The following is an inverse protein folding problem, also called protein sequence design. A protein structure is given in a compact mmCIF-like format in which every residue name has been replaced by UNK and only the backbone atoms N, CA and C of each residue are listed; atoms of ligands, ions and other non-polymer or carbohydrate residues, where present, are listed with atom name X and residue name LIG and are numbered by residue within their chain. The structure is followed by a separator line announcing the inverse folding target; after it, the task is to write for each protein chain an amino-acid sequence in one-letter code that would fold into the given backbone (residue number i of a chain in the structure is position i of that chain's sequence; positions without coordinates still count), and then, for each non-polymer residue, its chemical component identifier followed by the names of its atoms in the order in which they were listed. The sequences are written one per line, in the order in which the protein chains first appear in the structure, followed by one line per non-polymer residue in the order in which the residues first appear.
data_IF_107549243691
#
_entry.id   IF_107549243691
#
_cell.length_a   1.000
_cell.length_b   1.000
_cell.length_c   1.000
_cell.angle_alpha   90.00
_cell.angle_beta   90.00
_cell.angle_gamma   90.00
#
_symmetry.space_group_name_H-M   'P 1'
#
loop_
_entity.id
_entity.type
_entity.pdbx_description
1 polymer ?
#
# COMPACT_ATOMS: atom_id res chain seq x y z
N UNK A 1 28.82 -41.57 8.29
CA UNK A 1 27.20 -40.63 8.18
C UNK A 1 26.70 -40.14 6.95
N UNK A 2 27.26 -40.31 6.13
CA UNK A 2 26.54 -39.46 4.43
C UNK A 2 25.27 -39.82 4.41
N UNK A 3 24.90 -41.25 4.01
CA UNK A 3 24.11 -42.13 3.42
C UNK A 3 22.67 -41.56 4.06
N UNK A 4 22.55 -41.49 5.34
CA UNK A 4 21.33 -40.99 5.92
C UNK A 4 21.24 -39.85 5.56
N UNK A 5 21.90 -38.71 5.40
CA UNK A 5 21.85 -37.57 5.09
C UNK A 5 20.90 -37.06 3.53
N UNK A 6 21.85 -37.89 2.89
CA UNK A 6 21.56 -38.15 1.22
C UNK A 6 19.88 -38.36 1.13
N UNK A 7 19.40 -39.29 1.89
CA UNK A 7 17.99 -39.95 2.12
C UNK A 7 17.12 -38.75 2.94
N UNK A 8 17.27 -37.87 3.46
CA UNK A 8 16.70 -37.04 4.16
C UNK A 8 16.44 -35.96 3.32
N UNK A 9 17.91 -35.63 2.63
CA UNK A 9 17.57 -34.04 1.87
C UNK A 9 16.66 -34.45 0.35
N UNK A 10 17.16 -36.03 -0.06
CA UNK A 10 15.93 -36.40 -1.76
C UNK A 10 14.39 -36.38 -1.09
N UNK A 11 13.83 -36.99 0.27
CA UNK A 11 12.88 -36.98 1.37
C UNK A 11 12.00 -35.40 0.97
N UNK A 12 12.51 -34.32 1.05
CA UNK A 12 12.37 -33.14 1.46
C UNK A 12 12.12 -32.43 0.55
N UNK A 13 13.29 -32.75 -0.57
CA UNK A 13 13.30 -32.23 -2.05
C UNK A 13 11.71 -33.07 -2.95
N UNK A 14 10.97 -34.13 -2.37
CA UNK A 14 9.94 -34.89 -3.28
C UNK A 14 8.90 -33.54 -2.46
N UNK A 15 8.60 -33.36 -1.09
CA UNK A 15 7.86 -32.53 -0.36
C UNK A 15 7.60 -31.28 -0.96
N UNK A 16 8.52 -30.51 -1.03
CA UNK A 16 8.48 -29.17 -2.09
C UNK A 16 7.78 -28.98 -3.56
N UNK A 17 7.68 -30.38 -4.17
CA UNK A 17 7.06 -30.33 -5.60
C UNK A 17 5.96 -30.53 -5.21
N UNK A 18 5.50 -31.36 -4.31
CA UNK A 18 3.89 -31.43 -4.23
C UNK A 18 3.34 -29.74 -3.68
N UNK A 19 3.64 -29.28 -3.03
CA UNK A 19 3.20 -27.68 -2.34
C UNK A 19 3.04 -27.15 -3.69
N UNK A 20 2.98 -27.05 -4.49
CA UNK A 20 2.98 -26.18 -5.82
C UNK A 20 1.81 -27.11 -7.04
N UNK A 21 0.81 -27.07 -6.56
CA UNK A 21 -0.17 -27.19 -7.20
C UNK A 21 -1.71 -26.56 -6.97
N UNK A 22 -1.84 -25.25 -7.51
CA UNK A 22 -2.62 -24.22 -7.74
C UNK A 22 -3.28 -24.24 -8.67
N UNK A 23 -3.75 -25.35 -9.51
CA UNK A 23 -4.71 -25.61 -11.14
C UNK A 23 -5.75 -24.90 -10.33
N UNK A 24 -6.00 -23.66 -10.92
CA UNK A 24 -7.54 -23.59 -10.74
C UNK A 24 -7.77 -22.90 -11.76
N UNK A 25 -7.47 -23.36 -12.95
CA UNK A 25 -8.74 -23.37 -13.75
C UNK A 25 -10.18 -22.92 -13.86
N UNK A 26 -10.61 -21.76 -14.22
CA UNK A 26 -12.06 -21.58 -13.70
C UNK A 26 -13.19 -22.69 -14.89
N UNK A 27 -13.89 -23.51 -14.26
CA UNK A 27 -14.99 -24.06 -15.49
C UNK A 27 -16.33 -24.42 -14.89
N UNK A 28 -17.28 -23.50 -15.40
CA UNK A 28 -18.38 -23.94 -14.84
C UNK A 28 -18.72 -25.31 -14.89
N UNK A 29 -19.52 -25.85 -14.27
CA UNK A 29 -21.04 -27.25 -13.93
C UNK A 29 -21.23 -27.51 -13.14
N UNK A 30 -22.52 -26.79 -12.66
CA UNK A 30 -24.09 -27.92 -12.02
C UNK A 30 -23.36 -28.76 -11.57
N UNK A 31 -24.66 -28.03 -10.14
CA UNK A 31 -25.08 -29.56 -9.27
C UNK A 31 -26.79 -29.11 -8.88
N UNK A 32 -27.18 -29.90 -9.24
CA UNK A 32 -28.65 -29.71 -9.30
C UNK A 32 -29.19 -30.96 -7.78
N UNK A 33 -30.36 -30.39 -7.24
CA UNK A 33 -31.08 -30.70 -6.69
C UNK A 33 -30.88 -31.23 -5.55
N UNK A 34 -30.81 -30.96 -4.27
CA UNK A 34 -32.33 -31.26 -3.19
C UNK A 34 -32.66 -29.96 -2.28
N UNK A 35 -33.87 -29.51 -2.71
CA UNK A 35 -34.79 -28.32 -2.15
C UNK A 35 -34.61 -28.44 -0.38
N UNK A 36 -34.13 -27.50 -0.05
CA UNK A 36 -34.79 -26.98 1.62
C UNK A 36 -34.20 -25.49 1.18
N UNK A 37 -35.87 -24.97 1.08
CA UNK A 37 -35.97 -23.57 0.85
C UNK A 37 -35.62 -22.63 1.95
N UNK A 38 -34.33 -22.56 2.22
CA UNK A 38 -33.77 -21.57 3.59
C UNK A 38 -34.35 -20.03 3.26
N UNK A 39 -35.53 -19.49 3.47
CA UNK A 39 -35.80 -18.63 3.31
C UNK A 39 -34.89 -17.55 3.90
N UNK A 40 -33.84 -16.97 2.83
CA UNK A 40 -32.84 -15.92 2.68
C UNK A 40 -33.75 -14.48 3.18
N UNK A 41 -33.47 -14.19 4.53
CA UNK A 41 -34.83 -12.96 4.84
C UNK A 41 -33.67 -11.64 4.24
N UNK A 42 -34.33 -11.31 2.62
CA UNK A 42 -33.71 -10.12 2.16
C UNK A 42 -34.09 -8.37 3.07
N UNK A 43 -33.32 -8.75 4.05
CA UNK A 43 -34.11 -7.37 4.26
C UNK A 43 -33.64 -5.99 3.91
N UNK A 44 -33.85 -5.84 2.98
CA UNK A 44 -34.02 -4.35 2.09
C UNK A 44 -33.97 -3.35 3.01
N UNK A 45 -32.50 -2.89 3.92
CA UNK A 45 -32.47 -1.75 4.40
C UNK A 45 -31.55 -0.82 3.24
N UNK A 46 -32.43 -0.33 2.59
CA UNK A 46 -32.57 1.24 1.84
C UNK A 46 -31.39 2.49 2.86
N UNK A 47 -30.87 1.98 3.09
CA UNK A 47 -30.11 3.24 3.78
C UNK A 47 -29.98 4.58 2.91
N UNK A 48 -30.93 5.50 2.35
CA UNK A 48 -30.85 6.50 2.73
C UNK A 48 -30.31 7.61 2.85
N UNK A 49 -28.62 7.77 2.07
CA UNK A 49 -27.93 8.57 2.23
C UNK A 49 -28.75 10.04 2.62
N UNK A 50 -29.38 10.73 3.53
CA UNK A 50 -29.80 11.91 3.53
C UNK A 50 -28.57 13.09 3.70
N UNK A 51 -28.20 13.73 2.81
CA UNK A 51 -26.93 14.54 2.58
C UNK A 51 -27.40 16.17 3.37
N UNK A 52 -28.98 16.06 3.84
CA UNK A 52 -29.34 17.35 4.21
C UNK A 52 -29.70 17.54 5.78
N UNK A 53 -28.42 17.00 6.38
CA UNK A 53 -28.31 17.27 7.71
C UNK A 53 -26.67 17.56 8.20
N UNK A 54 -26.26 18.32 7.27
CA UNK A 54 -24.50 18.14 7.13
C UNK A 54 -24.55 19.78 8.00
N UNK A 55 -24.10 19.98 9.13
CA UNK A 55 -24.37 21.32 9.71
C UNK A 55 -23.32 21.75 8.55
N UNK A 56 -23.44 23.43 8.07
CA UNK A 56 -23.11 24.39 7.54
C UNK A 56 -21.40 23.88 8.12
N UNK A 57 -20.44 23.91 7.60
CA UNK A 57 -19.24 24.65 7.95
C UNK A 57 -19.15 25.88 8.52
N UNK A 58 -19.78 26.00 9.95
CA UNK A 58 -18.95 27.10 10.91
C UNK A 58 -17.64 27.90 10.33
N UNK A 59 -17.71 29.25 9.96
CA UNK A 59 -16.55 29.96 9.43
C UNK A 59 -15.60 30.04 11.14
N UNK A 60 -15.39 29.18 11.44
CA UNK A 60 -14.51 29.77 12.41
C UNK A 60 -13.18 30.32 11.87
N UNK A 61 -12.70 31.20 11.56
CA UNK A 61 -11.90 31.82 11.23
C UNK A 61 -10.98 31.29 12.56
N UNK A 62 -10.47 30.14 12.75
CA UNK A 62 -9.52 29.90 13.54
C UNK A 62 -8.63 30.18 13.06
N UNK A 63 -7.61 31.02 13.22
CA UNK A 63 -5.57 31.61 13.08
C UNK A 63 -5.52 30.23 13.87
N UNK A 64 -5.10 28.96 12.58
CA UNK A 64 -4.02 27.64 12.82
C UNK A 64 -3.38 28.16 12.94
N UNK A 65 -2.47 28.38 13.74
CA UNK A 65 -1.21 28.47 14.46
C UNK A 65 -0.76 27.55 15.16
N UNK A 66 -0.81 26.14 14.92
CA UNK A 66 -0.30 25.42 15.61
C UNK A 66 0.53 24.18 14.83
N UNK A 67 1.62 23.55 15.20
CA UNK A 67 2.31 23.22 14.85
C UNK A 67 2.10 21.79 14.91
N UNK A 68 0.73 21.34 13.52
CA UNK A 68 0.42 20.55 13.35
C UNK A 68 1.53 19.32 13.31
N UNK A 69 1.79 18.60 14.42
CA UNK A 69 3.00 17.52 14.53
C UNK A 69 2.24 16.42 13.24
N UNK A 70 3.07 16.36 12.06
CA UNK A 70 2.40 16.00 10.87
C UNK A 70 2.70 14.06 11.32
N UNK A 71 1.52 12.86 11.73
CA UNK A 71 1.73 11.72 11.65
C UNK A 71 3.03 10.91 11.16
N UNK A 72 3.83 10.24 11.79
CA UNK A 72 4.54 9.89 10.59
C UNK A 72 4.24 8.09 10.04
N UNK A 73 2.91 8.02 10.44
CA UNK A 73 2.62 7.06 9.89
C UNK A 73 2.14 7.49 8.60
N UNK A 74 1.38 8.42 8.63
CA UNK A 74 1.05 8.67 7.39
C UNK A 74 2.02 9.09 6.38
N UNK A 75 2.63 9.35 6.28
CA UNK A 75 4.22 9.82 5.76
C UNK A 75 4.43 8.46 5.08
N UNK A 76 4.63 7.42 6.32
CA UNK A 76 5.20 6.52 5.95
C UNK A 76 4.25 5.35 4.71
N UNK A 77 2.67 5.54 5.33
CA UNK A 77 1.86 4.99 4.27
C UNK A 77 1.93 5.85 2.86
N UNK A 78 2.11 7.13 2.80
CA UNK A 78 1.56 7.57 1.61
C UNK A 78 3.12 7.26 0.59
N UNK A 79 4.23 7.18 1.67
CA UNK A 79 5.57 6.82 0.60
C UNK A 79 5.39 4.86 -0.02
N UNK A 80 5.39 4.73 0.92
CA UNK A 80 4.69 2.93 0.72
C UNK A 80 4.06 2.76 -0.37
N UNK A 81 3.11 3.89 -0.68
CA UNK A 81 1.87 3.46 -1.56
C UNK A 81 2.40 4.00 -3.03
N UNK A 82 3.17 4.92 -3.14
CA UNK A 82 3.66 5.88 -3.97
C UNK A 82 5.20 5.93 -4.54
N UNK A 83 5.99 5.74 -3.71
CA UNK A 83 7.23 5.79 -3.77
C UNK A 83 7.83 4.52 -3.78
N UNK A 84 7.69 3.79 -3.23
CA UNK A 84 8.27 2.51 -2.73
C UNK A 84 8.77 1.38 -3.74
N UNK A 85 7.51 1.23 -4.64
CA UNK A 85 7.59 0.60 -5.79
C UNK A 85 8.72 0.35 -6.76
N UNK A 86 9.14 1.72 -6.46
CA UNK A 86 10.68 2.11 -7.89
C UNK A 86 11.47 2.57 -6.74
N UNK A 87 11.28 3.19 -5.57
CA UNK A 87 12.74 3.66 -4.72
C UNK A 87 12.73 2.42 -3.82
N UNK A 88 12.19 1.93 -3.60
CA UNK A 88 12.82 0.90 -2.21
C UNK A 88 11.93 1.48 -1.04
N UNK A 89 11.65 0.38 -0.25
CA UNK A 89 10.81 0.50 1.38
C UNK A 89 11.17 1.66 1.54
N UNK A 90 12.58 2.01 1.80
CA UNK A 90 13.21 3.33 2.33
C UNK A 90 14.64 3.82 1.60
N UNK A 91 14.07 4.16 0.87
CA UNK A 91 14.93 5.18 -1.03
C UNK A 91 15.99 3.72 -1.39
N UNK A 92 16.30 2.77 -1.27
CA UNK A 92 17.49 2.16 -1.37
C UNK A 92 16.77 1.47 -3.21
N UNK A 93 17.99 1.66 -3.88
CA UNK A 93 17.50 1.16 -5.25
C UNK A 93 17.11 -0.46 -5.60
N UNK A 94 15.80 -0.83 -5.40
CA UNK A 94 15.61 -1.95 -6.10
C UNK A 94 15.05 -2.38 -7.15
N UNK A 95 15.33 -1.42 -8.35
CA UNK A 95 14.71 -2.06 -9.97
C UNK A 95 16.21 -1.08 -10.83
N UNK A 96 16.11 -1.77 -11.89
CA UNK A 96 17.12 -1.73 -12.77
C UNK A 96 16.51 0.17 -13.55
N UNK A 97 15.05 0.76 -13.27
CA UNK A 97 14.87 2.14 -13.52
C UNK A 97 15.15 2.91 -12.33
N UNK A 98 15.11 2.30 -10.94
CA UNK A 98 14.73 2.79 -9.66
C UNK A 98 16.12 4.23 -9.70
N UNK A 99 16.20 5.03 -8.56
CA UNK A 99 17.38 5.81 -8.32
C UNK A 99 17.37 5.73 -6.87
N UNK A 100 18.63 5.65 -6.26
CA UNK A 100 18.61 5.77 -4.64
C UNK A 100 18.08 7.05 -4.14
N UNK A 101 17.23 7.04 -3.67
CA UNK A 101 16.78 8.30 -2.88
C UNK A 101 17.33 8.40 -1.53
N UNK A 102 17.30 7.28 -0.29
CA UNK A 102 18.25 7.55 0.47
C UNK A 102 19.11 8.19 0.99
N UNK A 103 19.42 8.87 1.94
CA UNK A 103 20.05 9.78 2.46
C UNK A 103 20.57 11.09 1.27
N UNK A 104 19.47 11.67 0.89
CA UNK A 104 19.49 12.83 0.11
C UNK A 104 18.39 13.56 1.19
N UNK A 105 19.93 15.14 1.08
CA UNK A 105 19.03 16.01 1.63
C UNK A 105 17.47 16.03 1.60
N UNK A 106 17.08 16.95 2.34
CA UNK A 106 15.58 17.49 2.45
C UNK A 106 15.89 18.47 1.16
N UNK A 107 16.93 19.49 0.78
CA UNK A 107 16.15 20.56 -0.17
C UNK A 107 16.79 19.82 -1.79
N UNK A 108 17.15 18.91 -1.37
CA UNK A 108 17.94 17.90 -2.89
C UNK A 108 16.69 17.33 -3.43
N UNK A 109 16.40 16.61 -2.55
CA UNK A 109 14.98 16.11 -2.53
C UNK A 109 13.54 16.50 -3.17
N UNK A 110 13.51 17.95 -2.72
CA UNK A 110 12.20 18.99 -2.91
C UNK A 110 12.54 19.37 -4.24
N UNK A 111 13.96 19.75 -4.77
CA UNK A 111 14.53 20.13 -5.93
C UNK A 111 14.14 19.59 -7.07
N UNK A 112 14.43 17.94 -6.56
CA UNK A 112 14.18 17.17 -7.88
C UNK A 112 12.82 17.00 -8.25
N UNK A 113 12.15 16.58 -6.72
CA UNK A 113 10.79 16.36 -7.06
C UNK A 113 9.91 17.88 -7.91
N UNK A 114 10.51 19.26 -7.68
CA UNK A 114 9.73 20.07 -8.67
C UNK A 114 10.58 20.17 -9.38
N UNK A 115 11.98 19.90 -9.95
CA UNK A 115 12.30 19.83 -11.51
C UNK A 115 11.95 18.62 -12.48
N UNK A 116 11.41 17.64 -11.81
CA UNK A 116 10.59 16.34 -12.46
C UNK A 116 8.86 16.98 -12.90
N UNK A 117 8.63 16.90 -14.19
CA UNK A 117 7.37 17.10 -14.26
C UNK A 117 6.52 16.06 -15.25
N UNK A 118 6.56 14.93 -14.33
CA UNK A 118 5.79 13.63 -14.77
C UNK A 118 4.83 13.84 -14.13
N UNK A 119 4.14 12.85 -14.23
CA UNK A 119 2.53 12.33 -13.88
C UNK A 119 2.92 11.64 -12.26
N UNK A 120 3.74 11.07 -12.13
CA UNK A 120 3.90 9.94 -10.89
C UNK A 120 4.18 10.64 -9.94
N UNK A 121 5.08 12.12 -10.13
CA UNK A 121 5.39 13.18 -8.87
C UNK A 121 5.11 13.84 -8.86
N UNK A 122 4.26 14.12 -9.19
CA UNK A 122 3.56 16.00 -9.51
C UNK A 122 2.56 16.07 -8.40
N UNK A 123 2.00 14.89 -8.01
CA UNK A 123 0.48 14.66 -7.44
C UNK A 123 0.75 15.00 -5.59
N UNK A 124 2.12 15.26 -5.88
CA UNK A 124 2.67 15.69 -3.76
C UNK A 124 2.06 17.14 -3.83
N UNK A 125 1.52 17.41 -3.16
CA UNK A 125 1.74 18.91 -2.44
C UNK A 125 2.91 19.19 -1.65
N UNK A 126 3.56 20.87 -1.40
CA UNK A 126 4.24 21.26 -1.38
C UNK A 126 4.63 20.32 0.13
N UNK A 127 3.80 20.65 0.99
CA UNK A 127 4.11 20.19 2.23
C UNK A 127 4.31 18.75 2.17
N UNK A 128 3.87 18.03 1.58
CA UNK A 128 4.10 16.57 1.31
C UNK A 128 5.31 16.18 1.07
N UNK A 129 5.36 17.19 -0.34
CA UNK A 129 7.10 17.17 -0.01
C UNK A 129 8.10 17.64 0.55
N UNK A 130 7.75 18.52 1.52
CA UNK A 130 8.74 18.47 2.73
C UNK A 130 8.36 17.67 3.64
N UNK A 131 7.50 16.61 4.16
CA UNK A 131 7.58 15.72 4.98
C UNK A 131 8.01 14.23 4.90
N UNK A 132 7.76 13.67 3.03
CA UNK A 132 8.59 12.91 2.38
C UNK A 132 9.94 13.42 2.73
N UNK A 133 10.71 14.72 2.33
CA UNK A 133 11.78 14.95 2.46
C UNK A 133 12.49 14.69 3.68
N UNK A 134 11.99 14.70 4.70
CA UNK A 134 12.49 14.57 5.87
C UNK A 134 12.05 12.98 6.58
N UNK A 135 11.38 12.17 6.07
CA UNK A 135 11.14 10.75 6.05
C UNK A 135 12.39 10.15 5.53
N UNK A 136 12.97 10.87 4.13
CA UNK A 136 14.45 10.01 3.69
C UNK A 136 14.93 10.07 4.07
N UNK A 137 15.29 11.73 4.23
CA UNK A 137 16.68 12.18 5.28
C UNK A 137 16.99 11.73 5.96
N UNK A 138 15.90 10.74 7.14
CA UNK A 138 16.33 10.40 8.67
C UNK A 138 16.03 11.86 9.39
N UNK A 139 16.17 13.04 9.17
CA UNK A 139 15.93 14.03 9.80
C UNK A 139 15.07 13.98 11.25
N UNK A 140 15.69 14.12 12.04
CA UNK A 140 14.77 13.82 13.52
C UNK A 140 14.02 15.43 13.70
#
# INVERSE_FOLDING_TARGET
MGKNLSILISLFAVLFLNACSDDKEFNHKNQNTTEEIVQIEQNDEKTEFSDTNLPLPVDDEASISEDYDVNPSVINSLYKQKCATCHGEKGEVKTKKGIAIKNLSSEKFIQRLQNLKDEAHNFLTQEQRENLAKYISKEK
#
